data_IF_020196314539
#
_entry.id   IF_020196314539
#
_cell.length_a   1.000
_cell.length_b   1.000
_cell.length_c   1.000
_cell.angle_alpha   90.00
_cell.angle_beta   90.00
_cell.angle_gamma   90.00
#
_symmetry.space_group_name_H-M   'P 1'
#
loop_
_entity.id
_entity.type
_entity.pdbx_description
1 polymer ?
#
# COMPACT_ATOMS: atom_id res chain seq x y z
N UNK A 1 -16.06 3.78 25.38
CA UNK A 1 -14.64 3.99 24.93
C UNK A 1 -14.46 3.72 23.66
N UNK A 2 -13.99 4.44 22.95
CA UNK A 2 -13.59 4.22 21.54
C UNK A 2 -12.09 3.55 22.01
N UNK A 3 -11.81 2.50 21.81
CA UNK A 3 -10.39 2.02 21.98
C UNK A 3 -9.64 2.76 20.88
N UNK A 4 -8.36 3.52 21.63
CA UNK A 4 -7.80 4.14 20.90
C UNK A 4 -6.31 3.70 21.09
N UNK A 5 -5.97 2.81 21.94
CA UNK A 5 -4.96 1.96 21.91
C UNK A 5 -3.83 1.76 20.71
N UNK A 6 -4.57 1.42 20.05
CA UNK A 6 -4.03 0.85 18.62
C UNK A 6 -3.74 1.57 17.76
N UNK A 7 -4.03 3.12 17.71
CA UNK A 7 -3.61 3.99 17.13
C UNK A 7 -2.25 4.57 17.39
N UNK A 8 -2.66 4.89 19.16
CA UNK A 8 -1.11 5.37 19.73
C UNK A 8 0.19 4.52 19.24
N UNK A 9 -0.67 3.27 19.59
CA UNK A 9 0.47 2.35 18.72
C UNK A 9 0.94 1.71 17.72
N UNK A 10 0.24 2.20 16.49
CA UNK A 10 0.21 2.72 15.44
C UNK A 10 1.53 4.04 15.32
N UNK A 11 1.30 5.12 15.88
CA UNK A 11 2.04 6.10 16.27
C UNK A 11 3.34 5.82 16.37
N UNK A 12 3.18 5.24 17.59
CA UNK A 12 4.82 4.72 18.52
C UNK A 12 5.37 3.86 17.53
N UNK A 13 5.15 2.85 17.07
CA UNK A 13 5.86 1.89 15.96
C UNK A 13 6.50 2.92 14.84
N UNK A 14 5.38 3.86 14.13
CA UNK A 14 5.89 4.28 13.29
C UNK A 14 7.47 5.41 13.72
N UNK A 15 7.24 5.98 14.52
CA UNK A 15 8.14 7.07 15.49
C UNK A 15 9.39 6.22 15.46
N UNK A 16 9.37 5.12 16.21
CA UNK A 16 10.34 4.02 16.85
C UNK A 16 11.08 3.62 15.53
N UNK A 17 10.57 3.13 14.10
CA UNK A 17 11.31 2.80 12.90
C UNK A 17 11.59 4.22 12.73
N UNK A 18 10.98 5.10 12.09
CA UNK A 18 11.78 6.39 11.93
C UNK A 18 12.98 6.26 12.70
N UNK A 19 13.29 6.45 13.89
CA UNK A 19 14.62 6.74 14.66
C UNK A 19 15.46 5.77 14.63
N UNK A 20 14.91 4.39 15.01
CA UNK A 20 15.45 3.38 14.79
C UNK A 20 15.95 2.88 13.48
N UNK A 21 15.86 3.06 12.19
CA UNK A 21 15.50 2.84 11.06
C UNK A 21 17.01 3.92 10.31
N UNK A 22 16.92 4.99 11.25
CA UNK A 22 18.24 5.98 10.78
C UNK A 22 19.61 5.42 11.47
N UNK A 23 19.23 5.25 12.79
CA UNK A 23 20.48 5.22 13.97
C UNK A 23 20.98 3.90 14.21
N UNK A 24 20.14 2.79 13.87
CA UNK A 24 20.82 1.50 14.39
C UNK A 24 21.76 1.26 12.68
N UNK A 25 22.74 -0.01 13.25
CA UNK A 25 23.41 0.00 11.85
C UNK A 25 22.89 -0.88 10.66
N UNK A 26 23.35 -1.11 9.60
CA UNK A 26 22.56 -1.72 8.43
C UNK A 26 23.75 -2.66 7.72
N UNK A 27 23.49 -3.96 7.04
CA UNK A 27 24.56 -4.51 6.34
C UNK A 27 25.03 -3.49 5.23
N UNK A 28 26.50 -3.57 4.73
CA UNK A 28 26.50 -2.51 3.39
C UNK A 28 26.64 -3.64 2.32
N UNK A 29 25.69 -3.81 1.70
CA UNK A 29 25.67 -4.33 0.66
C UNK A 29 26.23 -4.01 -0.28
N UNK A 30 27.05 -4.88 -1.33
CA UNK A 30 27.81 -4.15 -2.95
C UNK A 30 26.21 -3.40 -3.95
N UNK A 31 26.74 -1.74 -3.79
CA UNK A 31 25.57 -1.29 -4.77
C UNK A 31 24.26 -0.70 -3.62
N UNK A 32 23.99 -1.22 -2.97
CA UNK A 32 23.32 -0.65 -1.78
C UNK A 32 23.52 0.28 -0.75
N UNK A 33 24.81 -0.30 -0.40
CA UNK A 33 25.23 0.31 1.40
C UNK A 33 24.18 0.60 2.26
N UNK A 34 24.29 1.99 2.58
CA UNK A 34 23.40 2.22 3.73
C UNK A 34 21.97 3.05 2.64
N UNK A 35 21.93 2.51 1.64
CA UNK A 35 20.18 3.54 0.89
C UNK A 35 19.75 1.96 1.35
N UNK A 36 19.82 1.26 1.69
CA UNK A 36 18.93 0.10 2.32
C UNK A 36 17.88 -0.15 3.48
N UNK A 37 18.34 1.38 4.04
CA UNK A 37 17.28 1.88 5.22
C UNK A 37 16.13 1.90 4.37
N UNK A 38 16.29 2.52 3.05
CA UNK A 38 14.66 2.95 2.68
C UNK A 38 13.44 1.83 2.81
N UNK A 39 14.31 0.65 2.91
CA UNK A 39 13.46 -1.00 2.93
C UNK A 39 12.44 -0.41 4.25
N UNK A 40 12.91 0.11 5.03
CA UNK A 40 12.06 0.10 6.26
C UNK A 40 10.56 1.25 6.22
N UNK A 41 10.56 2.04 5.39
CA UNK A 41 9.58 3.24 4.86
C UNK A 41 9.22 2.77 3.64
N UNK A 42 9.29 2.69 2.61
CA UNK A 42 9.13 2.24 1.05
C UNK A 42 8.17 0.80 1.20
N UNK A 43 8.92 -0.24 1.77
CA UNK A 43 8.23 -1.74 1.58
C UNK A 43 7.09 -1.78 2.73
N UNK A 44 7.14 -1.27 4.24
CA UNK A 44 5.91 -0.94 4.64
C UNK A 44 4.89 -0.28 4.64
N UNK A 45 5.09 0.67 3.40
CA UNK A 45 3.98 1.81 3.26
C UNK A 45 3.26 0.49 1.58
N UNK A 46 3.63 -0.03 0.87
CA UNK A 46 3.34 -1.26 -0.27
C UNK A 46 2.05 -2.12 0.85
N UNK A 47 2.73 -2.84 2.31
CA UNK A 47 1.66 -3.44 2.69
C UNK A 47 0.47 -3.11 3.56
N UNK A 48 0.86 -1.64 3.66
CA UNK A 48 -0.31 -0.92 4.27
C UNK A 48 -1.31 -0.92 3.09
N UNK A 49 -1.19 -0.54 2.01
CA UNK A 49 -1.88 -0.32 0.62
C UNK A 49 -2.22 -1.77 0.37
N UNK A 50 -1.76 -2.74 0.33
CA UNK A 50 -2.42 -4.15 -0.04
C UNK A 50 -3.32 -5.18 1.22
N UNK A 51 -2.60 -4.44 2.25
CA UNK A 51 -4.26 -4.28 3.21
C UNK A 51 -5.44 -3.50 3.19
N UNK A 52 -5.11 -2.66 2.88
CA UNK A 52 -6.10 -1.53 2.87
C UNK A 52 -7.21 -1.96 1.06
N UNK A 53 -6.83 -2.37 -0.31
CA UNK A 53 -6.67 -3.10 -1.05
C UNK A 53 -7.65 -4.42 -0.80
N UNK A 54 -7.31 -5.28 0.23
CA UNK A 54 -8.16 -6.22 0.74
C UNK A 54 -9.37 -6.12 1.25
N UNK A 55 -9.05 -4.95 2.24
CA UNK A 55 -10.15 -4.77 3.01
C UNK A 55 -11.54 -4.28 1.79
N UNK A 56 -10.70 -3.71 0.65
CA UNK A 56 -11.67 -2.70 -0.25
C UNK A 56 -12.39 -4.14 -1.16
N UNK A 57 -11.61 -5.05 -1.44
CA UNK A 57 -12.38 -5.85 -2.00
C UNK A 57 -13.31 -7.05 -1.67
N UNK A 58 -12.44 -6.94 -0.04
CA UNK A 58 -13.95 -8.06 0.68
C UNK A 58 -15.22 -6.85 1.14
N UNK A 59 -14.75 -5.78 1.33
CA UNK A 59 -16.56 -4.98 1.58
C UNK A 59 -17.33 -5.02 -0.45
N UNK A 60 -16.57 -5.26 -1.01
CA UNK A 60 -16.61 -5.00 -2.93
C UNK A 60 -17.70 -6.67 -2.51
N UNK A 61 -17.15 -7.38 -2.33
CA UNK A 61 -17.75 -8.81 -2.64
C UNK A 61 -19.35 -8.60 -1.66
N UNK A 62 -19.34 -8.22 -0.53
CA UNK A 62 -20.33 -8.23 0.66
C UNK A 62 -21.27 -7.19 0.34
N UNK A 63 -20.84 -6.11 -0.37
CA UNK A 63 -21.97 -5.02 -1.17
C UNK A 63 -22.94 -6.06 -2.19
N UNK A 64 -22.13 -6.19 -3.28
CA UNK A 64 -22.84 -7.23 -4.23
C UNK A 64 -23.95 -8.10 -3.61
N UNK A 65 -23.76 -8.89 -2.54
CA UNK A 65 -24.18 -9.52 -2.02
C UNK A 65 -25.78 -8.78 -0.99
N UNK A 66 -25.06 -8.12 -0.20
CA UNK A 66 -26.30 -7.32 0.56
C UNK A 66 -26.78 -6.19 -0.50
N UNK A 67 -25.98 -5.60 -1.17
CA UNK A 67 -26.45 -4.21 -2.10
C UNK A 67 -26.57 -3.42 -0.73
N UNK A 68 -25.49 -3.14 0.25
CA UNK A 68 -25.67 -2.19 1.29
C UNK A 68 -24.88 -1.26 1.24
N UNK A 69 -25.36 -0.27 0.93
CA UNK A 69 -24.45 1.79 0.79
C UNK A 69 -23.30 1.49 1.62
N UNK A 70 -23.43 1.05 2.85
CA UNK A 70 -22.61 1.12 3.77
C UNK A 70 -21.07 0.18 3.59
N UNK A 71 -21.79 -0.80 3.13
CA UNK A 71 -20.45 -1.71 2.94
C UNK A 71 -19.52 -1.08 0.96
N UNK A 72 -20.67 -0.10 0.16
CA UNK A 72 -19.42 -0.35 -0.97
C UNK A 72 -18.75 1.62 -0.06
N UNK A 73 -19.19 2.33 0.70
CA UNK A 73 -18.64 3.50 1.22
C UNK A 73 -17.69 2.64 1.96
N UNK A 74 -17.40 1.43 2.35
CA UNK A 74 -16.55 0.79 3.16
C UNK A 74 -15.08 0.19 2.06
N UNK A 75 -15.83 -0.12 0.88
CA UNK A 75 -15.22 -0.30 -0.38
C UNK A 75 -14.06 0.80 -0.73
N UNK A 76 -14.81 2.19 -1.43
CA UNK A 76 -14.56 3.13 -1.97
C UNK A 76 -13.37 3.69 -0.78
N UNK A 77 -13.49 3.60 0.14
CA UNK A 77 -12.40 4.74 1.13
C UNK A 77 -11.65 3.86 1.49
N UNK A 78 -11.50 2.08 1.38
CA UNK A 78 -10.32 2.09 1.92
C UNK A 78 -9.81 1.83 0.30
N UNK A 79 -10.36 2.02 -0.68
CA UNK A 79 -9.29 2.17 -1.82
C UNK A 79 -9.15 3.67 -1.88
N UNK A 80 -9.55 4.53 -1.05
CA UNK A 80 -9.20 5.90 -1.24
C UNK A 80 -7.32 5.99 -0.68
N UNK A 81 -7.93 5.44 0.77
CA UNK A 81 -6.19 5.67 1.56
C UNK A 81 -5.17 4.46 0.96
N UNK A 82 -6.03 3.86 0.52
CA UNK A 82 -4.80 2.55 0.19
C UNK A 82 -3.85 3.52 -1.23
N UNK A 83 -4.67 4.50 -2.40
CA UNK A 83 -3.93 5.06 -3.20
C UNK A 83 -2.92 5.33 -2.43
N UNK A 84 -3.13 6.74 -1.68
CA UNK A 84 -2.16 7.52 -0.42
C UNK A 84 -0.85 6.91 -0.34
N UNK A 85 -1.07 5.45 0.11
CA UNK A 85 0.26 4.60 0.34
C UNK A 85 0.54 4.38 -0.78
N UNK A 86 -0.02 3.53 -2.10
CA UNK A 86 0.81 3.37 -3.42
C UNK A 86 1.35 4.85 -3.77
N UNK A 87 1.10 5.78 -3.60
CA UNK A 87 1.56 6.76 -4.32
C UNK A 87 3.34 7.19 -3.39
N UNK A 88 3.05 7.36 -2.04
CA UNK A 88 3.91 7.11 -1.15
C UNK A 88 5.21 6.17 -1.45
N UNK A 89 4.72 4.99 -1.73
CA UNK A 89 5.46 3.77 -2.31
C UNK A 89 6.23 4.26 -3.73
N UNK A 90 5.68 4.58 -4.60
CA UNK A 90 6.08 5.19 -5.89
C UNK A 90 7.32 5.95 -5.61
N UNK A 91 6.83 7.13 -4.93
CA UNK A 91 7.65 8.61 -4.71
C UNK A 91 9.08 8.03 -3.54
N UNK A 92 8.62 7.35 -2.53
CA UNK A 92 9.91 7.06 -1.70
C UNK A 92 10.40 5.55 -2.44
N UNK A 93 10.00 5.18 -3.29
CA UNK A 93 10.82 4.16 -4.62
C UNK A 93 11.96 4.93 -5.50
N UNK A 94 11.34 5.96 -6.08
CA UNK A 94 11.66 6.60 -6.73
C UNK A 94 13.04 7.32 -6.16
N UNK A 95 12.78 8.24 -5.15
CA UNK A 95 13.82 8.53 -4.46
C UNK A 95 14.91 7.26 -4.05
N UNK A 96 14.75 6.57 -3.88
CA UNK A 96 15.52 5.42 -3.47
C UNK A 96 16.62 4.89 -4.51
N UNK A 97 15.40 4.87 -5.56
CA UNK A 97 16.32 4.33 -7.06
C UNK A 97 17.16 5.44 -7.48
N UNK A 98 17.32 6.75 -7.73
CA UNK A 98 18.19 7.99 -7.62
C UNK A 98 19.43 7.70 -6.96
N UNK A 99 19.00 7.36 -5.66
CA UNK A 99 19.86 7.39 -4.62
C UNK A 99 21.05 5.76 -5.02
N UNK A 100 20.66 5.18 -5.53
CA UNK A 100 20.92 4.01 -5.33
C UNK A 100 21.50 3.78 -7.18
N UNK A 101 21.48 3.83 -8.09
CA UNK A 101 21.44 3.75 -9.96
C UNK A 101 21.48 4.92 -10.53
N UNK A 102 21.77 6.04 -9.84
CA UNK A 102 21.75 7.19 -10.44
C UNK A 102 20.46 8.02 -11.25
N UNK A 103 19.43 7.57 -11.31
CA UNK A 103 17.65 7.80 -12.06
C UNK A 103 16.79 7.67 -11.10
N UNK A 104 15.77 8.11 -11.28
CA UNK A 104 14.54 8.37 -10.49
C UNK A 104 13.57 6.99 -10.89
N UNK A 105 13.72 7.07 -12.31
CA UNK A 105 12.97 5.76 -13.20
C UNK A 105 13.97 5.17 -13.82
N UNK A 106 13.88 3.89 -14.13
CA UNK A 106 15.05 3.39 -14.69
C UNK A 106 14.25 2.48 -15.90
N UNK A 107 12.76 2.55 -16.23
CA UNK A 107 11.99 1.48 -16.77
C UNK A 107 12.02 0.00 -16.09
N UNK A 108 12.82 -0.09 -14.72
CA UNK A 108 12.96 -1.42 -14.53
C UNK A 108 11.45 -1.88 -14.01
N UNK A 109 11.10 -3.36 -14.05
CA UNK A 109 10.04 -4.43 -14.36
C UNK A 109 9.02 -4.03 -12.96
N UNK A 110 9.96 -3.85 -11.85
CA UNK A 110 8.83 -3.38 -10.47
C UNK A 110 8.68 -2.16 -10.62
N UNK A 111 9.52 -1.34 -10.98
CA UNK A 111 9.15 0.12 -11.33
C UNK A 111 7.86 -0.27 -11.58
N UNK A 112 7.75 -0.46 -12.91
CA UNK A 112 6.72 0.03 -14.20
C UNK A 112 5.30 -0.50 -13.62
N UNK A 113 5.48 -2.06 -13.04
CA UNK A 113 4.56 -2.76 -12.79
C UNK A 113 3.72 -2.29 -11.24
N UNK A 114 4.68 -1.16 -10.52
CA UNK A 114 4.07 -0.76 -9.60
C UNK A 114 3.52 0.48 -9.84
N UNK A 115 3.82 1.01 -11.07
CA UNK A 115 3.02 2.61 -11.52
C UNK A 115 2.02 1.72 -12.07
N UNK A 116 1.97 0.90 -12.80
CA UNK A 116 0.43 0.45 -13.44
C UNK A 116 -0.75 0.04 -12.46
N UNK A 117 0.16 -0.54 -11.21
CA UNK A 117 -0.64 -1.10 -9.86
C UNK A 117 -1.23 0.42 -9.12
N UNK A 118 -0.67 0.85 -9.11
CA UNK A 118 -1.72 2.40 -8.83
C UNK A 118 -2.37 2.98 -9.90
N UNK A 119 -1.99 2.88 -10.81
CA UNK A 119 -3.00 3.59 -12.25
C UNK A 119 -4.53 2.60 -12.24
N UNK A 120 -3.98 1.44 -12.37
CA UNK A 120 -5.19 0.73 -12.25
C UNK A 120 -6.37 0.90 -10.94
N UNK A 121 -5.90 1.36 -9.98
CA UNK A 121 -6.63 1.51 -9.09
C UNK A 121 -7.32 3.06 -9.25
N UNK A 122 -6.31 4.47 -10.33
CA UNK A 122 -7.00 5.34 -10.34
C UNK A 122 -7.89 5.00 -11.35
N UNK A 123 -7.86 4.24 -12.12
CA UNK A 123 -9.27 3.61 -12.99
C UNK A 123 -9.97 3.28 -12.54
N UNK A 124 -10.41 2.41 -11.45
CA UNK A 124 -11.53 2.18 -10.31
C UNK A 124 -12.28 3.40 -10.01
N UNK A 125 -11.26 4.85 -9.45
CA UNK A 125 -11.96 5.75 -9.20
C UNK A 125 -12.38 6.57 -10.26
N UNK A 126 -11.78 6.43 -11.42
CA UNK A 126 -12.44 7.17 -12.63
C UNK A 126 -13.81 6.75 -13.23
N UNK A 127 -13.62 5.37 -13.19
CA UNK A 127 -15.00 4.61 -13.52
C UNK A 127 -16.05 4.76 -12.73
N UNK A 128 -15.86 4.69 -11.35
CA UNK A 128 -16.70 5.12 -10.06
C UNK A 128 -17.25 6.74 -10.40
N UNK A 129 -16.02 7.35 -10.44
CA UNK A 129 -17.40 8.85 -10.40
C UNK A 129 -17.54 9.36 -11.58
N UNK A 130 -17.45 8.18 -12.99
CA UNK A 130 -18.61 8.53 -14.53
C UNK A 130 -19.66 7.59 -13.60
N UNK A 131 -20.51 7.62 -13.42
CA UNK A 131 -21.58 6.88 -13.05
C UNK A 131 -22.14 7.15 -11.88
N UNK A 132 -23.36 8.11 -12.94
CA UNK A 132 -24.18 8.69 -11.68
C UNK A 132 -25.37 7.91 -11.16
N UNK A 133 -26.02 7.13 -11.08
CA UNK A 133 -26.62 6.32 -10.64
C UNK A 133 -26.05 5.44 -9.32
N UNK A 134 -26.67 5.45 -8.40
CA UNK A 134 -25.72 4.81 -7.07
C UNK A 134 -25.52 3.69 -7.10
N UNK A 135 -26.28 2.82 -7.72
CA UNK A 135 -26.41 1.21 -7.20
C UNK A 135 -25.40 0.65 -8.29
N UNK A 136 -26.04 1.33 -9.39
CA UNK A 136 -25.02 1.19 -10.66
C UNK A 136 -23.66 1.29 -10.25
N UNK A 137 -22.96 2.35 -9.87
CA UNK A 137 -21.89 2.82 -9.33
C UNK A 137 -21.77 1.53 -8.53
N UNK A 138 -22.12 1.48 -7.41
CA UNK A 138 -22.07 0.44 -6.14
C UNK A 138 -21.25 -0.79 -7.21
N UNK A 139 -22.05 -1.64 -7.74
CA UNK A 139 -22.27 -2.43 -8.68
C UNK A 139 -21.03 -2.78 -9.70
N UNK A 140 -20.88 -2.27 -10.27
CA UNK A 140 -20.14 -1.85 -11.42
C UNK A 140 -18.54 -1.69 -10.67
N UNK A 141 -18.56 -0.26 -9.65
CA UNK A 141 -17.20 0.06 -9.14
C UNK A 141 -16.80 -1.82 -8.04
N UNK A 142 -17.53 -1.94 -7.63
CA UNK A 142 -17.17 -3.66 -6.52
C UNK A 142 -16.45 -4.69 -7.92
N UNK A 143 -17.16 -5.12 -9.11
CA UNK A 143 -16.73 -6.15 -9.98
C UNK A 143 -15.77 -5.57 -10.35
N UNK A 144 -15.17 -3.81 -10.98
CA UNK A 144 -14.25 -3.90 -11.33
C UNK A 144 -12.84 -4.11 -10.25
N UNK A 145 -13.11 -3.61 -8.77
CA UNK A 145 -12.28 -3.99 -7.37
C UNK A 145 -11.89 -5.40 -7.91
N UNK A 146 -12.81 -6.56 -7.74
CA UNK A 146 -12.61 -8.13 -7.49
C UNK A 146 -11.74 -8.39 -8.21
N UNK A 147 -11.68 -7.90 -9.84
CA UNK A 147 -10.83 -7.70 -10.98
C UNK A 147 -9.40 -7.15 -10.81
N UNK A 148 -9.74 -6.13 -10.19
CA UNK A 148 -8.34 -5.79 -9.92
C UNK A 148 -7.09 -5.67 -9.21
N UNK A 149 -7.89 -6.21 -7.93
CA UNK A 149 -6.76 -6.65 -6.99
C UNK A 149 -6.33 -7.91 -6.94
N UNK A 150 -6.67 -8.91 -7.76
CA UNK A 150 -5.92 -10.34 -8.57
C UNK A 150 -4.83 -9.70 -9.57
N UNK A 151 -5.41 -9.02 -10.73
CA UNK A 151 -4.13 -7.71 -11.31
C UNK A 151 -3.55 -7.17 -10.36
N UNK A 152 -3.37 -6.65 -9.66
CA UNK A 152 -2.52 -6.06 -8.77
C UNK A 152 -1.37 -7.07 -8.46
N UNK A 153 -1.94 -7.72 -7.45
CA UNK A 153 -1.14 -9.44 -7.01
C UNK A 153 -0.16 -9.64 -8.44
N UNK A 154 -0.85 -9.97 -9.32
CA UNK A 154 0.24 -10.49 -10.57
C UNK A 154 1.18 -9.50 -11.17
N UNK A 155 0.94 -8.47 -11.10
CA UNK A 155 1.71 -6.79 -11.19
C UNK A 155 2.98 -6.70 -10.32
N UNK A 156 2.72 -6.56 -9.00
CA UNK A 156 3.55 -7.08 -7.95
C UNK A 156 4.16 -8.04 -7.81
N UNK A 157 4.18 -9.11 -7.47
CA UNK A 157 4.41 -10.32 -7.28
C UNK A 157 4.78 -11.60 -8.37
N UNK A 158 4.01 -11.73 -9.38
CA UNK A 158 4.46 -12.74 -10.50
C UNK A 158 5.43 -11.51 -11.67
N UNK A 159 4.37 -10.81 -12.58
CA UNK A 159 5.29 -10.19 -13.86
C UNK A 159 6.62 -9.73 -13.52
N UNK A 160 7.00 -9.09 -12.23
CA UNK A 160 8.53 -8.43 -11.91
C UNK A 160 9.40 -9.76 -11.84
N UNK A 161 8.76 -11.18 -11.35
CA UNK A 161 9.86 -11.79 -11.03
C UNK A 161 10.11 -12.65 -12.20
N UNK A 162 9.31 -12.54 -13.44
CA UNK A 162 9.73 -13.02 -14.95
C UNK A 162 11.02 -12.42 -15.76
N UNK A 163 11.04 -11.18 -15.11
CA UNK A 163 12.44 -10.17 -15.98
C UNK A 163 13.69 -10.39 -14.72
N UNK A 164 14.52 -9.81 -15.76
CA UNK A 164 15.79 -9.45 -14.84
C UNK A 164 15.37 -8.05 -13.73
N UNK A 165 15.62 -7.46 -12.93
CA UNK A 165 15.48 -6.21 -12.21
C UNK A 165 16.64 -5.68 -11.65
N UNK A 166 17.05 -4.65 -11.25
CA UNK A 166 17.92 -4.08 -10.69
C UNK A 166 17.82 -4.07 -9.35
N UNK A 167 16.20 -4.56 -8.84
CA UNK A 167 15.80 -4.39 -7.16
C UNK A 167 16.55 -5.71 -6.49
N UNK A 168 16.70 -5.56 -5.73
CA UNK A 168 16.97 -7.35 -5.13
C UNK A 168 16.02 -8.51 -4.90
N UNK A 169 17.45 -9.29 -4.88
CA UNK A 169 16.35 -10.62 -5.26
C UNK A 169 15.98 -11.16 -6.67
N UNK A 170 16.22 -10.62 -7.40
CA UNK A 170 15.50 -11.42 -8.87
C UNK A 170 16.94 -11.07 -9.74
N UNK A 171 17.10 -11.66 -10.83
CA UNK A 171 18.21 -11.17 -11.99
C UNK A 171 19.54 -11.16 -11.26
N UNK A 172 19.72 -12.59 -10.19
CA UNK A 172 21.33 -12.44 -9.64
C UNK A 172 21.60 -11.48 -8.86
N UNK A 173 20.61 -10.71 -8.54
CA UNK A 173 21.02 -9.35 -7.00
C UNK A 173 20.90 -9.99 -6.23
N UNK A 174 21.34 -9.89 -5.48
CA UNK A 174 21.60 -10.09 -3.82
C UNK A 174 20.46 -9.85 -3.07
N UNK A 175 19.38 -10.74 -2.89
CA UNK A 175 18.35 -10.99 -2.20
C UNK A 175 18.16 -10.49 -0.73
N UNK A 176 17.29 -10.19 -0.07
CA UNK A 176 17.00 -9.87 1.00
C UNK A 176 17.35 -11.35 1.81
N UNK A 177 18.20 -12.20 1.58
CA UNK A 177 18.48 -13.44 1.99
C UNK A 177 19.68 -12.78 3.56
N UNK A 178 20.53 -11.64 3.18
CA UNK A 178 21.18 -11.00 4.66
C UNK A 178 20.35 -10.24 5.48
N UNK A 179 18.96 -9.42 4.57
CA UNK A 179 18.62 -9.34 5.80
C UNK A 179 17.80 -10.23 6.84
N UNK A 180 17.33 -11.91 5.91
CA UNK A 180 16.44 -13.01 6.75
C UNK A 180 17.82 -13.00 7.93
N UNK A 181 18.50 -12.70 8.18
CA UNK A 181 20.04 -13.49 8.70
C UNK A 181 20.43 -11.77 9.86
N UNK A 182 20.54 -10.89 9.47
CA UNK A 182 20.75 -9.69 10.55
C UNK A 182 19.01 -9.63 11.38
N UNK A 183 19.56 -9.63 12.44
CA UNK A 183 18.72 -10.05 13.48
C UNK A 183 17.94 -8.11 13.63
N UNK A 184 18.71 -7.35 13.25
CA UNK A 184 18.61 -6.08 13.91
C UNK A 184 17.92 -5.23 12.67
N UNK A 185 17.82 -5.68 11.52
CA UNK A 185 16.92 -5.28 10.73
C UNK A 185 15.37 -5.85 10.77
N UNK A 186 15.25 -6.88 11.26
CA UNK A 186 14.17 -7.72 11.51
C UNK A 186 13.51 -6.88 12.66
N UNK A 187 14.57 -6.27 13.49
CA UNK A 187 13.95 -5.44 14.99
C UNK A 187 12.80 -4.26 14.25
N UNK A 188 13.25 -3.91 13.01
CA UNK A 188 13.05 -2.02 12.97
C UNK A 188 11.85 -2.92 11.48
N UNK A 189 12.30 -3.50 10.78
CA UNK A 189 11.48 -3.93 9.73
C UNK A 189 10.03 -4.43 10.04
N UNK A 190 9.89 -5.64 10.82
CA UNK A 190 8.59 -6.04 11.04
C UNK A 190 7.37 -4.76 11.85
N UNK A 191 7.84 -4.18 13.01
CA UNK A 191 7.83 -2.93 13.78
C UNK A 191 7.13 -2.21 13.27
N UNK A 192 7.82 -1.84 11.83
CA UNK A 192 7.41 -0.80 10.62
C UNK A 192 5.97 -1.18 9.76
N UNK A 193 5.89 -2.45 9.08
CA UNK A 193 4.70 -2.79 8.51
C UNK A 193 3.81 -2.95 9.76
N UNK A 194 3.88 -2.93 10.91
CA UNK A 194 2.97 -2.93 11.59
C UNK A 194 2.63 -2.10 11.92
N UNK A 195 3.20 -0.42 12.13
CA UNK A 195 2.89 0.51 11.94
C UNK A 195 2.26 1.36 10.55
N UNK A 196 2.83 0.99 9.92
CA UNK A 196 2.04 1.40 8.62
C UNK A 196 0.50 0.90 8.50
N UNK A 197 0.48 -0.18 8.63
CA UNK A 197 -0.56 -1.24 8.61
C UNK A 197 -1.52 -0.40 9.54
N UNK A 198 -1.42 0.07 10.55
CA UNK A 198 -2.11 0.64 11.70
C UNK A 198 -2.54 2.00 11.40
N UNK A 199 -1.53 2.69 10.94
CA UNK A 199 -1.75 4.10 10.44
C UNK A 199 -2.76 3.99 9.34
N UNK A 200 -2.32 2.89 8.59
CA UNK A 200 -3.48 3.33 6.59
C UNK A 200 -4.52 2.88 7.03
N UNK A 201 -5.03 1.93 8.12
CA UNK A 201 -6.19 1.11 8.95
C UNK A 201 -6.86 2.63 9.54
N UNK A 202 -6.05 3.63 10.37
CA UNK A 202 -6.76 4.79 11.01
C UNK A 202 -6.93 5.87 10.05
N UNK A 203 -6.66 5.64 8.98
CA UNK A 203 -6.69 7.08 7.76
C UNK A 203 -7.90 6.29 7.17
N UNK A 204 -7.99 4.83 6.72
CA UNK A 204 -8.90 4.54 6.47
C UNK A 204 -10.89 4.82 7.44
N UNK A 205 -9.97 4.60 8.57
CA UNK A 205 -11.50 4.77 9.76
C UNK A 205 -12.23 6.02 9.94
N UNK A 206 -11.25 6.72 9.68
CA UNK A 206 -11.56 8.80 9.60
C UNK A 206 -12.09 9.37 8.29
N UNK A 207 -11.78 8.18 6.83
CA UNK A 207 -12.25 8.42 5.54
C UNK A 207 -13.39 8.19 5.53
N UNK A 208 -14.08 6.69 6.37
CA UNK A 208 -15.16 6.32 6.40
C UNK A 208 -16.09 6.34 7.43
N UNK A 209 -15.62 7.51 8.52
CA UNK A 209 -16.80 7.95 9.19
C UNK A 209 -16.89 9.30 9.07
N UNK A 210 -15.72 10.12 8.04
CA UNK A 210 -17.08 11.60 7.11
C UNK A 210 -17.18 11.09 6.60
N UNK A 211 -17.47 10.27 5.30
CA UNK A 211 -18.41 10.29 4.56
C UNK A 211 -19.59 9.43 4.94
N UNK A 212 -19.78 8.73 5.96
CA UNK A 212 -21.11 8.34 6.70
C UNK A 212 -21.72 9.52 6.88
N UNK A 213 -21.18 10.25 7.53
CA UNK A 213 -21.79 11.31 8.18
C UNK A 213 -22.27 12.30 6.91
N UNK A 214 -21.67 12.75 6.36
CA UNK A 214 -22.31 13.58 4.81
C UNK A 214 -23.03 12.73 4.20
N UNK A 215 -22.94 11.56 3.67
CA UNK A 215 -24.12 10.67 3.69
C UNK A 215 -25.22 10.70 4.33
N UNK A 216 -25.17 10.65 5.80
CA UNK A 216 -26.47 10.52 6.62
C UNK A 216 -26.85 12.33 6.64
N UNK A 217 -26.31 13.13 6.20
CA UNK A 217 -26.55 14.23 6.09
C UNK A 217 -27.41 14.91 4.76
N UNK A 218 -27.35 13.99 3.96
CA UNK A 218 -27.89 14.16 2.59
C UNK A 218 -29.05 13.56 2.71
N UNK A 219 -29.53 12.73 3.35
CA UNK A 219 -30.51 11.96 3.71
C UNK A 219 -31.99 12.16 4.32
N UNK A 220 -31.38 13.54 5.44
CA UNK A 220 -31.96 14.47 6.31
C UNK A 220 -32.47 15.43 5.54
#
# INVERSE_FOLDING_TARGET
MYKTWWKILGSVLVIYTAIAGILMGVPRLPIINESIRNLYFHVPMWFAMIVLFSISVFYSIKSLSSKSEIDDIKAVESVNAGIIFGLLGLVTGAIWAKYTWGQFWSFDPKQNFAAISVLLYFAYLILRNAIDEEQKRAKISAIYNIFAFPMMVVLLFVLPRLKDSLHPGNGGNPGFNSYDLDSRMRMVFYPACLGWILIGYWIYTIRFRIRSIETKQQHN
#
